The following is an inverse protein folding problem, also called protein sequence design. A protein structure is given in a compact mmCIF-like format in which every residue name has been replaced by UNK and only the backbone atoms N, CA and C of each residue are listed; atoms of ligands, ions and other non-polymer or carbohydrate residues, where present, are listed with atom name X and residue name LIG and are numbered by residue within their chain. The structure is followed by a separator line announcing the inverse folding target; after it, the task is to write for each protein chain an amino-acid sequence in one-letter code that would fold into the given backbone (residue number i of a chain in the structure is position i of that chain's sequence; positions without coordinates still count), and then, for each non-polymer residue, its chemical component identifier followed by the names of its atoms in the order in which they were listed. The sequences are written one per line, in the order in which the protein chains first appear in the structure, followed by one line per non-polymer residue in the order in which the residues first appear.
data_IF_252007035928
#
_entry.id   IF_252007035928
#
_cell.length_a   1.000
_cell.length_b   1.000
_cell.length_c   1.000
_cell.angle_alpha   90.00
_cell.angle_beta   90.00
_cell.angle_gamma   90.00
#
_symmetry.space_group_name_H-M   'P 1'
#
loop_
_entity.id
_entity.type
_entity.pdbx_description
1 polymer ?
#
# COMPACT_ATOMS: atom_id res chain seq x y z
N UNK A 1 21.70 -9.11 18.64
CA UNK A 1 20.89 -8.45 18.97
C UNK A 1 19.59 -6.98 18.06
N UNK A 2 20.70 -6.54 17.68
CA UNK A 2 20.39 -5.14 16.68
C UNK A 2 20.27 -5.68 15.25
N UNK A 3 20.79 -6.54 14.80
CA UNK A 3 20.04 -7.29 13.32
C UNK A 3 18.95 -7.85 13.53
N UNK A 4 18.78 -8.43 14.49
CA UNK A 4 16.71 -8.82 14.29
C UNK A 4 16.05 -7.75 14.55
N UNK A 5 15.73 -6.41 15.26
CA UNK A 5 14.96 -5.55 15.02
C UNK A 5 14.96 -4.88 13.89
N UNK A 6 16.24 -4.67 12.56
CA UNK A 6 15.76 -4.40 11.46
C UNK A 6 15.21 -5.18 10.77
N UNK A 7 15.27 -6.45 10.61
CA UNK A 7 14.64 -7.42 9.86
C UNK A 7 12.73 -7.55 10.19
N UNK A 8 12.95 -7.25 11.65
CA UNK A 8 11.16 -7.19 11.61
C UNK A 8 10.24 -5.62 11.51
N UNK A 9 11.22 -4.83 10.82
CA UNK A 9 10.53 -3.82 10.34
C UNK A 9 10.40 -3.47 9.27
N UNK A 10 11.40 -4.39 8.41
CA UNK A 10 10.86 -4.43 7.08
C UNK A 10 9.82 -5.00 6.69
N UNK A 11 9.74 -6.05 7.21
CA UNK A 11 8.20 -7.17 7.00
C UNK A 11 7.04 -6.21 7.08
N UNK A 12 7.04 -5.24 8.07
CA UNK A 12 5.68 -4.43 8.20
C UNK A 12 5.13 -3.18 6.70
N UNK A 13 6.11 -3.25 6.22
CA UNK A 13 5.94 -2.30 4.61
C UNK A 13 4.98 -2.69 3.85
N UNK A 14 4.26 -4.43 3.62
CA UNK A 14 3.89 -4.68 2.58
C UNK A 14 2.18 -4.23 2.81
N UNK A 15 2.13 -2.72 3.02
CA UNK A 15 0.86 -2.03 2.94
C UNK A 15 -0.20 -3.49 1.68
N UNK A 16 -1.19 -4.19 2.25
CA UNK A 16 -2.11 -4.66 1.82
C UNK A 16 -3.11 -3.74 0.98
N UNK A 17 -3.20 -3.64 -0.40
CA UNK A 17 -3.83 -3.18 -1.01
C UNK A 17 -5.23 -3.87 -1.60
N UNK A 18 -6.00 -3.93 -1.38
CA UNK A 18 -7.19 -4.06 -1.95
C UNK A 18 -7.82 -3.85 -2.63
N UNK A 19 -8.74 -4.64 -3.83
CA UNK A 19 -9.52 -3.97 -4.77
C UNK A 19 -10.59 -4.61 -4.94
N UNK A 20 -11.95 -3.51 -5.00
CA UNK A 20 -12.85 -3.84 -4.72
C UNK A 20 -13.80 -3.18 -6.44
N UNK A 21 -14.18 -4.51 -6.42
CA UNK A 21 -15.27 -4.25 -8.01
C UNK A 21 -16.70 -3.11 -8.10
N UNK A 22 -16.57 -1.94 -8.37
CA UNK A 22 -17.49 -1.42 -8.50
C UNK A 22 -18.20 -0.81 -10.03
N UNK A 23 -19.56 -0.57 -9.81
CA UNK A 23 -19.91 0.13 -10.70
C UNK A 23 -19.45 1.49 -11.18
N UNK A 24 -19.51 1.47 -12.37
CA UNK A 24 -18.96 2.63 -13.36
C UNK A 24 -19.47 3.78 -12.79
N UNK A 25 -21.11 4.01 -12.63
CA UNK A 25 -21.65 5.12 -11.99
C UNK A 25 -21.11 5.32 -10.28
N UNK A 26 -20.59 4.38 -9.76
CA UNK A 26 -20.14 5.14 -8.29
C UNK A 26 -18.56 5.15 -7.97
N UNK A 27 -18.03 5.17 -8.73
CA UNK A 27 -16.59 5.36 -8.81
C UNK A 27 -16.12 7.07 -8.55
N UNK A 28 -15.65 7.17 -7.33
CA UNK A 28 -15.47 8.70 -7.01
C UNK A 28 -14.55 9.24 -8.32
N UNK A 29 -14.66 10.41 -8.93
CA UNK A 29 -13.26 11.01 -10.04
C UNK A 29 -12.24 11.05 -8.35
N UNK A 30 -10.85 11.31 -9.05
CA UNK A 30 -9.68 11.26 -8.11
C UNK A 30 -9.38 10.07 -7.55
N UNK A 31 -10.09 9.03 -7.51
CA UNK A 31 -9.65 7.60 -7.22
C UNK A 31 -8.81 6.71 -8.25
N UNK A 32 -7.95 6.04 -7.51
CA UNK A 32 -6.83 5.37 -8.48
C UNK A 32 -7.57 3.97 -8.66
N UNK A 33 -7.51 3.90 -9.94
CA UNK A 33 -8.47 2.46 -10.17
C UNK A 33 -7.91 1.62 -11.61
N UNK A 34 -8.44 0.33 -11.29
CA UNK A 34 -7.74 -0.87 -12.08
C UNK A 34 -8.51 -0.97 -13.42
N UNK A 35 -8.55 -0.33 -14.51
CA UNK A 35 -9.92 -1.00 -15.38
C UNK A 35 -9.23 -2.02 -16.67
N UNK A 36 -10.17 -3.15 -16.63
CA UNK A 36 -10.16 -4.29 -17.43
C UNK A 36 -10.78 -3.54 -18.44
N UNK A 37 -10.37 -3.90 -19.37
CA UNK A 37 -10.73 -3.92 -21.32
C UNK A 37 -11.52 -4.95 -21.51
N UNK A 38 -12.99 -4.70 -22.57
CA UNK A 38 -12.75 -5.79 -23.41
C UNK A 38 -11.88 -5.91 -24.60
N UNK A 39 -12.60 -7.13 -25.20
CA UNK A 39 -11.52 -7.32 -27.07
C UNK A 39 -11.55 -5.95 -27.72
N UNK A 40 -13.12 -5.57 -28.03
CA UNK A 40 -13.27 -4.23 -28.62
C UNK A 40 -13.08 -2.96 -28.11
N UNK A 41 -12.31 -2.91 -26.55
CA UNK A 41 -11.99 -1.88 -26.07
C UNK A 41 -10.59 -1.95 -25.80
N UNK A 42 -9.61 -2.79 -26.12
CA UNK A 42 -8.20 -3.08 -26.36
C UNK A 42 -7.91 -2.60 -28.03
N UNK A 43 -8.99 -2.76 -28.80
CA UNK A 43 -8.48 -2.11 -30.15
C UNK A 43 -9.32 -1.02 -30.20
N UNK A 44 -9.99 -0.24 -29.85
CA UNK A 44 -10.44 1.37 -29.75
C UNK A 44 -9.80 1.99 -29.25
N UNK A 45 -9.09 1.81 -28.09
CA UNK A 45 -7.56 2.39 -27.68
C UNK A 45 -6.22 2.13 -28.17
N UNK A 46 -6.28 1.52 -29.01
CA UNK A 46 -4.78 0.81 -29.85
C UNK A 46 -3.89 1.43 -30.72
N UNK A 47 -5.17 3.29 -30.97
CA UNK A 47 -4.59 4.06 -31.74
C UNK A 47 -3.85 5.33 -30.85
N UNK A 48 -4.05 4.76 -29.01
CA UNK A 48 -2.98 5.92 -28.20
C UNK A 48 -2.57 5.35 -27.68
N UNK A 49 -2.43 4.05 -26.92
CA UNK A 49 -2.08 2.98 -26.20
C UNK A 49 -1.02 1.90 -26.85
N UNK A 50 -1.24 2.08 -27.68
CA UNK A 50 -0.46 0.40 -28.56
C UNK A 50 -1.36 -0.76 -28.51
N UNK A 51 -1.71 -1.54 -29.02
CA UNK A 51 -2.42 -2.67 -29.29
C UNK A 51 -1.80 -3.73 -27.96
N UNK A 52 -3.16 -4.37 -28.04
CA UNK A 52 -2.83 -5.68 -27.05
C UNK A 52 -2.90 -5.15 -25.71
N UNK A 53 -3.55 -3.90 -24.79
CA UNK A 53 -3.74 -3.44 -23.60
C UNK A 53 -5.34 -4.21 -23.39
N UNK A 54 -5.01 -4.98 -22.01
CA UNK A 54 -5.64 -5.49 -21.52
C UNK A 54 -6.57 -5.10 -19.79
N UNK A 55 -5.67 -4.07 -19.65
CA UNK A 55 -5.62 -3.18 -18.68
C UNK A 55 -5.37 -2.30 -18.17
N UNK A 56 -5.70 -1.06 -17.34
CA UNK A 56 -5.08 0.12 -17.59
C UNK A 56 -5.39 0.43 -16.21
N UNK A 57 -3.68 1.20 -15.26
CA UNK A 57 -4.04 1.60 -14.11
C UNK A 57 -4.17 2.73 -13.93
N UNK A 58 -4.61 3.64 -13.35
CA UNK A 58 -4.87 5.08 -12.97
C UNK A 58 -5.49 6.04 -12.26
N UNK A 59 -5.32 7.35 -12.59
CA UNK A 59 -6.42 7.98 -11.71
C UNK A 59 -7.54 8.53 -12.32
N UNK A 60 -8.52 8.43 -12.35
CA UNK A 60 -9.51 8.83 -12.51
C UNK A 60 -10.09 10.38 -12.32
N UNK A 61 -10.01 11.42 -14.09
CA UNK A 61 -10.46 12.67 -14.37
C UNK A 61 -12.04 12.80 -14.51
N UNK A 62 -12.49 12.16 -14.85
CA UNK A 62 -13.81 13.06 -14.97
C UNK A 62 -14.53 11.02 -15.36
N UNK A 63 -16.15 11.22 -14.82
CA UNK A 63 -16.81 9.89 -15.22
C UNK A 63 -18.38 10.52 -15.91
N UNK A 64 -18.49 9.71 -16.96
CA UNK A 64 -19.79 10.51 -17.50
C UNK A 64 -20.95 8.86 -17.82
N UNK A 65 -21.75 8.99 -18.33
CA UNK A 65 -22.46 7.93 -18.96
C UNK A 65 -21.93 7.72 -20.36
N UNK A 66 -20.86 8.02 -20.87
CA UNK A 66 -20.43 7.73 -21.96
C UNK A 66 -19.23 6.67 -22.01
N UNK A 67 -18.46 6.68 -20.54
CA UNK A 67 -17.43 6.15 -20.30
C UNK A 67 -16.60 7.06 -18.94
N UNK A 68 -15.52 6.81 -18.85
CA UNK A 68 -14.31 7.50 -18.42
C UNK A 68 -13.25 7.63 -18.57
N UNK A 69 -12.97 9.18 -18.09
CA UNK A 69 -11.18 9.55 -18.42
C UNK A 69 -10.43 8.93 -17.50
N UNK A 70 -9.28 9.15 -17.75
CA UNK A 70 -8.42 8.12 -16.24
C UNK A 70 -6.73 9.13 -16.99
N UNK A 71 -5.84 9.45 -16.23
CA UNK A 71 -4.28 9.62 -15.96
C UNK A 71 -4.16 8.02 -16.24
N UNK A 72 -3.23 7.51 -16.93
CA UNK A 72 -2.96 6.29 -17.39
C UNK A 72 -1.16 6.62 -16.22
N UNK A 73 -1.37 6.04 -15.43
CA UNK A 73 -0.08 5.21 -14.76
C UNK A 73 0.96 4.05 -14.79
N UNK A 74 -0.31 3.23 -15.03
CA UNK A 74 0.13 1.58 -15.48
C UNK A 74 -0.72 1.13 -17.15
N UNK A 75 -0.41 0.31 -17.56
CA UNK A 75 -0.77 -0.27 -18.77
C UNK A 75 -0.19 -1.84 -18.73
N UNK A 76 -1.41 -2.60 -19.08
CA UNK A 76 -0.70 -4.38 -18.75
C UNK A 76 -1.05 -5.10 -20.01
N UNK A 77 -0.72 -5.55 -20.81
CA UNK A 77 -0.69 -5.89 -22.18
C UNK A 77 -1.17 -7.36 -21.68
N UNK A 78 -1.83 -8.05 -23.28
CA UNK A 78 -2.06 -9.75 -23.18
C UNK A 78 -0.81 -10.54 -23.01
N UNK A 79 -0.52 -11.48 -22.13
CA UNK A 79 0.63 -12.13 -21.94
C UNK A 79 1.44 -11.21 -20.25
N UNK A 80 0.82 -10.31 -19.85
CA UNK A 80 0.81 -9.57 -18.35
C UNK A 80 2.10 -9.38 -18.44
N UNK A 81 2.76 -8.11 -19.30
CA UNK A 81 3.81 -7.46 -19.50
C UNK A 81 2.98 -6.46 -19.38
N UNK A 82 3.82 -5.76 -18.18
CA UNK A 82 3.08 -4.66 -17.57
C UNK A 82 4.37 -3.32 -18.02
N UNK A 83 3.73 -2.03 -18.43
CA UNK A 83 4.40 -1.01 -18.90
C UNK A 83 4.28 0.17 -17.96
N UNK A 84 5.12 1.32 -17.79
CA UNK A 84 4.44 2.58 -17.26
C UNK A 84 4.00 3.73 -17.69
N UNK A 85 2.84 4.08 -17.55
CA UNK A 85 2.07 5.17 -18.30
C UNK A 85 2.72 6.41 -18.56
N UNK A 86 2.55 6.60 -19.59
CA UNK A 86 3.49 8.39 -19.84
C UNK A 86 2.36 9.35 -18.99
N UNK A 87 1.22 9.38 -18.08
CA UNK A 87 1.12 10.05 -17.59
C UNK A 87 -0.24 10.70 -18.52
N UNK A 88 -0.44 10.55 -19.46
CA UNK A 88 -1.45 10.91 -20.54
C UNK A 88 -3.14 10.52 -20.12
N UNK A 89 -4.16 11.49 -20.28
CA UNK A 89 -5.23 11.48 -19.96
C UNK A 89 -6.06 10.39 -21.61
N UNK A 90 -6.41 9.30 -20.78
CA UNK A 90 -7.12 8.63 -21.98
C UNK A 90 -8.74 8.40 -21.70
N UNK A 91 -9.39 8.63 -22.50
CA UNK A 91 -11.11 8.30 -22.87
C UNK A 91 -11.09 7.23 -23.22
N UNK A 92 -11.82 6.37 -21.89
CA UNK A 92 -12.46 4.67 -22.60
C UNK A 92 -13.91 4.54 -22.43
N UNK A 93 -14.48 4.42 -23.54
CA UNK A 93 -15.63 4.54 -23.59
C UNK A 93 -16.46 3.48 -22.87
N UNK A 94 -17.41 3.59 -22.31
CA UNK A 94 -18.26 2.45 -21.61
C UNK A 94 -18.35 1.18 -21.60
N UNK A 95 -18.57 0.83 -23.24
CA UNK A 95 -18.81 -0.51 -23.94
C UNK A 95 -17.43 -0.56 -23.98
N UNK A 96 -16.16 -0.24 -24.09
CA UNK A 96 -14.84 -0.84 -24.13
C UNK A 96 -14.35 -1.46 -22.86
N UNK A 97 -15.06 -0.97 -21.22
CA UNK A 97 -15.28 -1.54 -20.68
C UNK A 97 -16.10 -2.89 -20.08
N UNK A 98 -14.97 -3.85 -19.52
CA UNK A 98 -15.31 -4.79 -18.86
C UNK A 98 -15.50 -4.95 -17.53
N UNK A 99 -14.91 -4.42 -16.80
CA UNK A 99 -14.40 -4.65 -15.47
C UNK A 99 -13.88 -2.79 -14.57
N UNK A 100 -14.44 -2.42 -13.90
CA UNK A 100 -13.84 -1.39 -12.91
C UNK A 100 -13.59 -1.65 -11.38
N UNK A 101 -12.16 -1.54 -11.23
CA UNK A 101 -12.09 -2.03 -9.48
C UNK A 101 -11.21 -0.76 -9.02
N UNK A 102 -11.67 -0.41 -7.49
CA UNK A 102 -11.33 0.62 -7.38
C UNK A 102 -10.06 0.38 -6.38
N UNK A 103 -9.11 1.13 -6.23
CA UNK A 103 -7.65 0.67 -5.18
C UNK A 103 -7.96 1.39 -3.82
N UNK A 104 -8.36 0.40 -2.87
CA UNK A 104 -8.59 1.40 -1.81
C UNK A 104 -7.62 0.50 -0.74
N UNK A 105 -7.27 1.66 -0.17
CA UNK A 105 -6.42 1.61 0.96
C UNK A 105 -6.89 1.18 2.01
N UNK A 106 -6.93 -0.36 2.90
CA UNK A 106 -7.65 -0.60 3.83
C UNK A 106 -7.01 -0.10 5.17
N UNK A 107 -7.53 1.10 4.92
CA UNK A 107 -7.08 1.92 6.35
C UNK A 107 -7.40 1.13 7.85
N UNK A 108 -8.75 0.28 7.83
CA UNK A 108 -8.53 -0.35 9.26
C UNK A 108 -7.72 -1.60 9.07
N UNK A 109 -6.95 -1.87 8.52
CA UNK A 109 -6.17 -3.02 8.07
C UNK A 109 -4.75 -2.32 8.59
N UNK A 110 -4.38 -1.78 8.36
CA UNK A 110 -2.69 -0.81 8.52
C UNK A 110 -3.24 0.01 9.70
N UNK A 111 -4.01 0.82 10.38
CA UNK A 111 -4.67 1.06 11.58
C UNK A 111 -4.06 -0.22 12.85
N UNK A 112 -4.52 -1.26 12.52
CA UNK A 112 -4.19 -2.60 13.32
C UNK A 112 -3.08 -3.05 13.10
N UNK A 113 -2.52 -2.95 12.23
CA UNK A 113 -1.08 -3.48 12.06
C UNK A 113 0.07 -2.81 12.85
N UNK A 114 -0.74 -1.05 12.22
CA UNK A 114 0.44 -0.65 13.11
C UNK A 114 0.29 -0.71 14.71
N UNK A 115 -0.87 -0.47 15.01
CA UNK A 115 -1.14 -0.50 16.48
C UNK A 115 -0.61 -1.45 17.05
N UNK A 116 -0.57 -2.68 16.85
CA UNK A 116 0.45 -4.32 17.55
C UNK A 116 1.61 -3.98 17.55
N UNK A 117 2.60 -3.29 16.57
CA UNK A 117 4.12 -2.96 16.43
C UNK A 117 4.24 -1.99 17.09
N UNK A 118 3.51 -0.95 17.51
CA UNK A 118 3.90 -0.10 18.72
C UNK A 118 3.48 -0.83 20.06
N UNK A 119 2.28 -1.13 20.28
CA UNK A 119 2.43 -1.95 21.67
C UNK A 119 3.33 -3.07 21.78
N UNK A 120 3.46 -4.11 20.62
CA UNK A 120 4.84 -4.81 21.47
C UNK A 120 6.04 -3.99 21.39
N UNK A 121 6.18 -3.17 20.71
CA UNK A 121 7.52 -2.26 21.05
C UNK A 121 7.74 -2.01 22.56
N UNK A 122 6.81 -1.00 22.96
CA UNK A 122 6.04 -0.73 24.28
C UNK A 122 6.32 -2.09 25.26
N UNK A 123 5.58 -2.90 25.44
CA UNK A 123 5.80 -4.42 25.93
C UNK A 123 7.18 -5.03 26.09
N UNK A 124 7.60 -5.06 25.18
CA UNK A 124 8.94 -5.24 25.24
C UNK A 124 10.51 -4.52 25.75
N UNK A 125 10.03 -2.95 25.40
CA UNK A 125 11.04 -1.97 25.97
C UNK A 125 10.93 -1.89 27.41
N UNK A 126 9.78 -1.81 28.47
CA UNK A 126 9.95 -2.09 29.24
C UNK A 126 9.77 -3.87 30.22
N UNK A 127 9.91 -4.84 30.05
CA UNK A 127 10.31 -5.74 30.04
C UNK A 127 11.84 -5.81 29.87
N UNK A 128 12.81 -4.73 29.42
CA UNK A 128 14.07 -4.98 29.09
C UNK A 128 14.86 -3.66 29.92
N UNK A 129 13.95 -2.97 30.21
CA UNK A 129 14.33 -1.71 31.33
C UNK A 129 14.27 -2.07 32.72
N UNK A 130 13.35 -3.51 33.03
CA UNK A 130 13.18 -3.42 34.39
C UNK A 130 14.65 -4.34 34.96
N UNK A 131 15.35 -4.39 34.40
CA UNK A 131 16.42 -5.54 34.68
C UNK A 131 17.79 -5.08 35.33
N UNK A 132 17.78 -3.51 35.59
CA UNK A 132 18.30 -2.93 36.03
C UNK A 132 18.44 -2.66 37.51
N UNK A 133 17.88 -3.46 38.52
CA UNK A 133 18.40 -3.56 39.72
C UNK A 133 19.74 -3.59 40.04
N UNK A 134 20.36 -2.77 40.82
CA UNK A 134 21.93 -2.03 41.01
C UNK A 134 21.59 -2.68 42.43
N UNK A 135 22.75 -3.75 42.66
CA UNK A 135 23.03 -4.93 43.90
C UNK A 135 24.21 -3.46 44.36
N UNK A 136 23.51 -2.30 45.48
CA UNK A 136 24.38 -1.83 46.43
C UNK A 136 25.05 -2.45 47.48
N UNK A 137 26.12 -2.84 46.89
CA UNK A 137 27.42 -3.38 48.14
C UNK A 137 27.44 -2.50 49.05
N UNK A 138 26.79 -3.09 50.59
CA UNK A 138 27.75 -1.62 51.46
C UNK A 138 28.45 -2.39 52.27
N UNK A 139 29.28 -2.80 51.93
CA UNK A 139 30.78 -2.66 52.35
C UNK A 139 30.75 -2.23 53.96
N UNK A 140 30.73 -3.11 55.07
CA UNK A 140 31.36 -2.14 56.51
C UNK A 140 32.47 -1.70 56.56
N UNK A 141 32.26 -0.58 56.98
CA UNK A 141 33.43 0.57 57.81
C UNK A 141 33.96 -0.02 58.40
N UNK A 142 34.92 -1.15 59.12
CA UNK A 142 35.81 -1.22 59.91
C UNK A 142 36.54 0.06 60.65
N UNK A 143 36.05 0.37 61.61
CA UNK A 143 36.43 1.71 62.54
C UNK A 143 37.80 1.24 63.11
N UNK A 144 38.97 1.65 63.15
CA UNK A 144 39.96 1.59 64.23
C UNK A 144 40.47 2.33 64.67
N UNK A 145 40.10 2.99 66.27
CA UNK A 145 40.62 3.81 67.22
C UNK A 145 41.94 3.41 67.75
N UNK A 146 42.83 4.69 67.72
CA UNK A 146 44.23 4.34 67.85
C UNK A 146 44.87 5.36 68.23
N UNK A 147 44.68 5.57 69.52
CA UNK A 147 45.36 6.75 70.46
C UNK A 147 46.07 7.52 70.14
#
# INVERSE_FOLDING_TARGET
MKRSLVAGLLIATTACQSYSSVALNAVPVGSDVQVSLTDSGSTSIASTLGSRVTQLTGQITSVDSTGLALIVSELTRVGGATELGEGHTVSVPADAIAAVRVQSLSVPRTLLVAGIAVIGTILIGRSLGNGGTGSSVNGPGSGQTGK
#
